data_IF_563952742046
#
_entry.id   IF_563952742046
#
_cell.length_a   1.000
_cell.length_b   1.000
_cell.length_c   1.000
_cell.angle_alpha   90.00
_cell.angle_beta   90.00
_cell.angle_gamma   90.00
#
_symmetry.space_group_name_H-M   'P 1'
#
loop_
_entity.id
_entity.type
_entity.pdbx_description
1 polymer ?
#
# COMPACT_ATOMS: atom_id res chain seq x y z
N UNK A 1 -3.91 -14.05 28.50
CA UNK A 1 -4.46 -12.79 28.27
C UNK A 1 -3.35 -11.88 27.46
N UNK A 2 -2.68 -11.78 27.80
CA UNK A 2 -1.16 -10.84 27.14
C UNK A 2 -0.63 -11.69 26.33
N UNK A 3 -0.54 -12.96 25.90
CA UNK A 3 0.05 -13.72 24.69
C UNK A 3 -1.20 -12.89 23.21
N UNK A 4 -2.47 -13.17 23.81
CA UNK A 4 -3.22 -12.33 22.63
C UNK A 4 -3.08 -11.40 22.05
N UNK A 5 -2.85 -10.31 23.19
CA UNK A 5 -2.63 -8.82 23.23
C UNK A 5 -1.18 -8.48 22.64
N UNK A 6 -0.05 -9.09 22.83
CA UNK A 6 1.02 -8.79 21.86
C UNK A 6 1.05 -9.46 20.95
N UNK A 7 0.59 -10.74 20.63
CA UNK A 7 0.46 -11.20 18.94
C UNK A 7 -0.88 -10.35 18.14
N UNK A 8 -1.71 -9.12 18.56
CA UNK A 8 -2.16 -8.30 18.31
C UNK A 8 -1.61 -7.17 17.61
N UNK A 9 -0.63 -6.80 19.25
CA UNK A 9 -0.05 -5.86 18.95
C UNK A 9 1.52 -5.86 17.74
N UNK A 10 2.07 -7.11 17.47
CA UNK A 10 2.74 -7.35 16.62
C UNK A 10 1.81 -7.24 15.06
N UNK A 11 0.97 -7.72 14.93
CA UNK A 11 -0.01 -7.47 13.45
C UNK A 11 0.03 -6.21 13.56
N UNK A 12 -0.20 -5.39 14.34
CA UNK A 12 -0.82 -3.98 14.26
C UNK A 12 0.61 -3.45 13.44
N UNK A 13 1.63 -3.94 13.81
CA UNK A 13 3.54 -2.98 13.17
C UNK A 13 3.50 -3.45 11.36
N UNK A 14 2.74 -4.56 10.93
CA UNK A 14 2.41 -5.00 9.71
C UNK A 14 1.82 -4.04 8.94
N UNK A 15 0.68 -3.58 9.49
CA UNK A 15 -0.74 -2.86 8.95
C UNK A 15 -0.28 -1.73 8.00
N UNK A 16 0.90 -0.62 8.68
CA UNK A 16 1.40 0.22 7.81
C UNK A 16 1.74 0.50 6.40
N UNK A 17 2.66 -1.18 6.35
CA UNK A 17 3.33 -1.39 5.27
C UNK A 17 2.45 -2.22 4.02
N UNK A 18 1.06 -3.12 4.57
CA UNK A 18 0.70 -3.30 3.73
C UNK A 18 -0.23 -2.17 3.04
N UNK A 19 -0.92 -1.06 3.94
CA UNK A 19 -1.57 -0.21 3.55
C UNK A 19 -0.30 0.64 2.20
N UNK A 20 0.73 0.85 2.58
CA UNK A 20 1.71 1.67 1.99
C UNK A 20 1.51 1.27 0.61
N UNK A 21 1.96 -0.40 0.67
CA UNK A 21 2.07 -1.10 -0.56
C UNK A 21 0.41 -1.46 -1.57
N UNK A 22 -0.56 -1.16 -0.90
CA UNK A 22 -1.93 -1.15 -0.82
C UNK A 22 -1.81 0.30 -1.98
N UNK A 23 -1.30 0.94 -2.31
CA UNK A 23 -1.74 2.58 -2.31
C UNK A 23 -0.90 2.81 -3.38
N UNK A 24 0.62 2.19 -3.11
CA UNK A 24 1.86 1.82 -4.19
C UNK A 24 1.44 1.40 -5.62
N UNK A 25 0.88 0.18 -5.41
CA UNK A 25 0.15 -0.46 -6.38
C UNK A 25 -1.35 0.10 -6.92
N UNK A 26 -2.01 0.58 -6.15
CA UNK A 26 -3.03 1.68 -6.76
C UNK A 26 -2.39 2.63 -7.63
N UNK A 27 -1.84 3.31 -7.16
CA UNK A 27 -1.16 4.01 -8.06
C UNK A 27 -0.64 4.08 -9.13
N UNK A 28 0.14 2.71 -9.20
CA UNK A 28 1.00 2.22 -10.34
C UNK A 28 -0.40 1.92 -11.49
N UNK A 29 -1.46 1.43 -10.66
CA UNK A 29 -2.51 1.11 -11.36
C UNK A 29 -3.29 2.31 -12.40
N UNK A 30 -3.38 2.88 -11.78
CA UNK A 30 -4.11 3.94 -12.04
C UNK A 30 -3.56 4.88 -13.07
N UNK A 31 -1.86 5.31 -12.93
CA UNK A 31 -0.85 5.83 -13.63
C UNK A 31 -1.35 4.77 -15.36
N UNK A 32 -1.26 3.88 -15.05
CA UNK A 32 -0.78 2.83 -16.71
C UNK A 32 -2.43 2.52 -16.86
N UNK A 33 -3.58 3.21 -16.32
CA UNK A 33 -4.75 3.32 -17.03
C UNK A 33 -5.01 4.58 -17.87
N UNK A 34 -4.85 5.76 -16.92
CA UNK A 34 -4.17 6.76 -17.53
C UNK A 34 -3.26 7.46 -19.01
N UNK A 35 -1.96 6.77 -18.50
CA UNK A 35 -0.74 6.24 -20.20
C UNK A 35 -2.24 6.08 -21.12
N UNK A 36 -2.62 4.78 -20.73
CA UNK A 36 -3.48 3.49 -22.11
C UNK A 36 -4.90 4.41 -22.59
N UNK A 37 -5.07 5.19 -21.57
CA UNK A 37 -6.41 6.13 -22.01
C UNK A 37 -6.54 6.19 -23.67
N UNK A 38 -5.63 7.16 -23.46
CA UNK A 38 -5.36 8.37 -24.96
C UNK A 38 -5.34 7.03 -26.40
N UNK A 39 -5.01 6.03 -25.75
CA UNK A 39 -5.05 4.83 -27.10
C UNK A 39 -5.85 3.63 -27.05
N UNK A 40 -6.66 3.57 -25.82
CA UNK A 40 -8.02 2.75 -25.84
C UNK A 40 -9.24 3.80 -26.51
N UNK A 41 -9.21 4.70 -26.80
CA UNK A 41 -10.09 5.48 -27.55
C UNK A 41 -10.81 5.88 -26.18
N UNK A 42 -12.11 6.32 -26.93
CA UNK A 42 -13.64 6.12 -25.63
C UNK A 42 -14.47 4.97 -25.52
N UNK A 43 -14.56 4.77 -24.61
CA UNK A 43 -14.63 3.16 -24.06
C UNK A 43 -16.66 3.66 -23.43
N UNK A 44 -17.07 2.32 -23.83
CA UNK A 44 -18.80 2.58 -23.45
C UNK A 44 -18.18 2.25 -21.38
N UNK A 45 -19.63 2.70 -20.90
CA UNK A 45 -19.27 2.57 -19.83
C UNK A 45 -19.08 1.08 -18.98
N UNK A 46 -19.49 -0.07 -19.48
CA UNK A 46 -19.57 -1.42 -19.75
C UNK A 46 -18.06 -1.35 -19.58
N UNK A 47 -17.52 -1.27 -20.47
CA UNK A 47 -15.89 -1.44 -21.06
C UNK A 47 -15.00 -0.69 -19.64
N UNK A 48 -15.34 0.40 -19.72
CA UNK A 48 -14.41 1.28 -18.40
C UNK A 48 -14.58 0.22 -17.41
N UNK A 49 -15.71 -0.31 -17.05
CA UNK A 49 -15.87 -1.07 -15.37
C UNK A 49 -15.45 -2.49 -15.84
N UNK A 50 -15.27 -3.07 -16.81
CA UNK A 50 -14.74 -3.91 -17.28
C UNK A 50 -13.01 -3.75 -17.17
N UNK A 51 -12.35 -2.96 -17.01
CA UNK A 51 -10.97 -2.47 -17.15
C UNK A 51 -10.97 -2.34 -15.58
N UNK A 52 -11.64 -1.33 -14.98
CA UNK A 52 -11.14 -1.42 -13.77
C UNK A 52 -11.29 -2.87 -12.85
N UNK A 53 -12.08 -3.42 -13.09
CA UNK A 53 -12.35 -4.84 -12.78
C UNK A 53 -11.34 -5.91 -12.58
N UNK A 54 -10.88 -5.99 -14.33
CA UNK A 54 -9.68 -6.46 -14.92
C UNK A 54 -8.22 -5.89 -13.84
N UNK A 55 -8.38 -4.84 -14.06
CA UNK A 55 -6.89 -4.13 -13.15
C UNK A 55 -6.81 -3.93 -12.07
N UNK A 56 -7.68 -4.30 -10.98
CA UNK A 56 -8.01 -4.44 -9.81
C UNK A 56 -8.11 -5.84 -8.93
N UNK A 57 -8.48 -6.90 -10.17
CA UNK A 57 -8.44 -8.22 -10.20
C UNK A 57 -7.00 -8.47 -10.07
N UNK A 58 -6.26 -7.85 -11.15
CA UNK A 58 -4.37 -8.00 -10.70
C UNK A 58 -3.58 -7.62 -10.05
N UNK A 59 -3.94 -6.53 -9.23
CA UNK A 59 -3.50 -5.91 -7.94
C UNK A 59 -3.64 -6.81 -7.05
N UNK A 60 -5.17 -6.90 -6.40
CA UNK A 60 -5.16 -8.13 -5.85
C UNK A 60 -5.03 -9.38 -5.64
N UNK A 61 -4.18 -9.83 -7.00
CA UNK A 61 -3.99 -11.33 -6.88
C UNK A 61 -2.23 -10.92 -6.69
N UNK A 62 -1.66 -10.01 -6.77
CA UNK A 62 -0.05 -9.54 -6.59
C UNK A 62 -0.36 -9.59 -5.50
N UNK A 63 -1.26 -8.55 -4.48
CA UNK A 63 -1.43 -8.27 -2.85
C UNK A 63 -1.50 -9.75 -1.50
N UNK A 64 -2.19 -10.60 -2.28
CA UNK A 64 -2.31 -11.90 -1.91
C UNK A 64 -0.97 -12.49 -1.17
N UNK A 65 -0.18 -12.19 -1.80
CA UNK A 65 1.21 -12.95 -1.01
C UNK A 65 1.98 -11.90 -0.29
N UNK A 66 2.86 -10.97 -0.77
CA UNK A 66 3.14 -10.17 0.55
C UNK A 66 2.45 -9.55 2.00
N UNK A 67 0.82 -9.94 1.56
CA UNK A 67 -0.10 -9.85 2.83
C UNK A 67 0.09 -10.82 3.32
N UNK A 68 -0.20 -11.75 3.17
CA UNK A 68 -0.16 -13.19 3.70
C UNK A 68 1.29 -13.44 4.36
N UNK A 69 2.11 -13.11 3.87
CA UNK A 69 3.82 -12.87 4.27
C UNK A 69 3.85 -12.39 5.29
N UNK A 70 3.51 -11.34 5.31
CA UNK A 70 3.64 -9.90 6.23
C UNK A 70 3.06 -10.27 8.01
N UNK A 71 1.48 -10.98 7.57
CA UNK A 71 0.78 -11.76 8.64
C UNK A 71 1.53 -12.85 9.38
N UNK A 72 1.75 -13.09 8.49
CA UNK A 72 2.73 -15.06 8.78
C UNK A 72 3.68 -14.42 9.73
N UNK A 73 4.88 -13.56 9.04
CA UNK A 73 5.90 -13.02 9.73
C UNK A 73 5.87 -12.26 11.07
N UNK A 74 4.58 -11.68 11.50
CA UNK A 74 3.88 -11.06 12.36
C UNK A 74 3.69 -12.09 13.80
N UNK A 75 3.43 -13.18 13.03
CA UNK A 75 3.61 -14.70 14.25
C UNK A 75 4.54 -15.04 14.58
N UNK A 76 5.15 -15.14 13.73
CA UNK A 76 6.64 -15.85 13.73
C UNK A 76 7.95 -15.04 14.46
N UNK A 77 7.90 -13.97 15.20
CA UNK A 77 8.80 -13.14 15.49
C UNK A 77 9.52 -12.53 14.66
N UNK A 78 9.51 -12.40 13.10
CA UNK A 78 10.29 -12.35 11.81
C UNK A 78 9.81 -10.92 11.37
N UNK A 79 8.71 -9.74 12.13
CA UNK A 79 8.11 -9.00 11.77
C UNK A 79 8.99 -7.69 11.09
N UNK A 80 10.05 -7.81 11.89
CA UNK A 80 11.10 -6.39 11.14
C UNK A 80 11.86 -6.50 10.03
N UNK A 81 12.28 -7.80 9.62
CA UNK A 81 13.12 -8.30 8.62
C UNK A 81 11.99 -8.37 7.50
N UNK A 82 10.74 -8.82 7.63
CA UNK A 82 10.46 -9.14 6.48
C UNK A 82 9.59 -7.38 5.93
N UNK A 83 9.30 -7.00 6.97
CA UNK A 83 8.95 -5.67 6.63
C UNK A 83 9.77 -4.86 5.92
N UNK A 84 10.86 -4.80 6.78
CA UNK A 84 11.76 -4.15 5.96
C UNK A 84 12.40 -4.89 4.41
N UNK A 85 12.61 -5.49 4.36
CA UNK A 85 12.31 -6.34 2.70
C UNK A 85 11.11 -5.90 2.22
N UNK A 86 10.30 -6.10 2.42
CA UNK A 86 9.20 -5.56 1.36
C UNK A 86 8.99 -4.17 1.15
N UNK A 87 8.97 -2.98 2.06
CA UNK A 87 9.23 -1.37 1.80
C UNK A 87 10.41 -1.21 0.60
N UNK A 88 11.62 -2.00 1.02
CA UNK A 88 12.67 -2.09 0.05
C UNK A 88 12.33 -2.12 -1.49
N UNK A 89 12.02 -3.72 -1.72
CA UNK A 89 11.65 -4.17 -2.77
C UNK A 89 10.49 -3.30 -3.22
N UNK A 90 9.55 -2.21 -2.95
CA UNK A 90 8.52 -1.60 -3.31
C UNK A 90 8.69 -0.07 -3.19
N UNK A 91 10.17 -0.04 -2.76
CA UNK A 91 10.35 1.51 -2.48
C UNK A 91 9.24 2.04 -1.56
N UNK A 92 9.03 2.07 -0.65
CA UNK A 92 7.37 2.47 0.19
C UNK A 92 8.45 3.26 1.56
N UNK A 93 8.01 4.45 0.70
CA UNK A 93 8.51 5.57 1.56
C UNK A 93 7.94 5.36 3.12
N UNK A 94 7.85 5.81 4.20
CA UNK A 94 7.28 6.05 5.18
C UNK A 94 7.01 7.62 5.09
N UNK A 95 5.41 7.45 4.78
CA UNK A 95 5.22 9.40 4.92
C UNK A 95 5.64 9.45 6.26
N UNK A 96 6.93 10.13 6.72
CA UNK A 96 6.75 11.02 7.34
C UNK A 96 5.98 11.98 7.90
N UNK A 97 4.77 12.33 8.92
CA UNK A 97 3.91 13.09 8.84
C UNK A 97 4.58 14.16 8.64
N UNK A 98 4.11 15.01 7.47
CA UNK A 98 4.19 16.56 6.66
C UNK A 98 4.54 17.18 7.97
N UNK A 99 5.59 17.26 8.68
CA UNK A 99 6.16 18.54 9.55
C UNK A 99 5.12 19.64 9.30
N UNK A 100 3.84 20.32 10.16
CA UNK A 100 3.42 21.36 10.12
C UNK A 100 3.75 22.24 10.11
N UNK A 101 4.19 23.43 8.80
CA UNK A 101 4.70 24.84 9.09
C UNK A 101 3.47 25.45 9.41
N UNK A 102 4.62 26.53 9.88
CA UNK A 102 3.93 27.78 10.00
C UNK A 102 3.13 27.52 11.44
N UNK A 103 3.24 29.02 12.51
CA UNK A 103 3.49 30.06 11.86
C UNK A 103 4.25 30.46 13.86
N UNK A 104 4.94 31.25 13.66
CA UNK A 104 4.98 33.20 14.25
C UNK A 104 6.06 33.36 14.36
N UNK A 105 6.56 34.81 14.38
CA UNK A 105 6.44 35.91 13.44
C UNK A 105 6.88 37.10 13.06
N UNK A 106 7.07 37.57 12.24
CA UNK A 106 8.27 38.67 12.30
C UNK A 106 7.11 39.84 12.94
N UNK A 107 8.10 40.79 14.04
CA UNK A 107 7.76 41.75 14.41
C UNK A 107 9.10 42.35 14.77
N UNK A 108 9.61 43.12 13.53
CA UNK A 108 10.47 44.09 14.06
C UNK A 108 11.34 44.83 12.76
#
# INVERSE_FOLDING_TARGET
EVERFQAKLQTLDVVPTIVSLQDHLETIRQAEIDRMRGRLGQLTPEQEMALETLTRGIVNKIMHTPVTTLKSAAREAEATTVVDVVRRLFNLQEKKAAKSGGESGGDA
#
